data_IF_903148143862
#
_entry.id   IF_903148143862
#
_cell.length_a   1.000
_cell.length_b   1.000
_cell.length_c   1.000
_cell.angle_alpha   90.00
_cell.angle_beta   90.00
_cell.angle_gamma   90.00
#
_symmetry.space_group_name_H-M   'P 1'
#
loop_
_entity.id
_entity.type
_entity.pdbx_description
1 polymer ?
#
# COMPACT_ATOMS: atom_id res chain seq x y z
N UNK A 1 4.37 -0.27 7.40
CA UNK A 1 5.34 1.14 8.31
C UNK A 1 6.24 1.97 7.14
N UNK A 2 7.81 1.15 7.02
CA UNK A 2 8.97 1.46 5.98
C UNK A 2 8.24 1.78 5.00
N UNK A 3 7.13 1.06 4.14
CA UNK A 3 6.91 1.32 2.29
C UNK A 3 6.05 2.70 2.66
N UNK A 4 5.26 2.99 3.66
CA UNK A 4 4.50 4.05 3.68
C UNK A 4 5.11 5.36 4.03
N UNK A 5 6.10 5.02 4.71
CA UNK A 5 7.94 6.53 4.72
C UNK A 5 8.01 6.80 3.53
N UNK A 6 8.54 5.74 3.22
CA UNK A 6 9.28 5.75 2.05
C UNK A 6 8.22 6.67 0.69
N UNK A 7 7.15 6.25 0.83
CA UNK A 7 6.38 6.83 -0.30
C UNK A 7 5.34 7.51 -0.16
N UNK A 8 5.42 8.53 1.14
CA UNK A 8 5.06 10.02 1.51
C UNK A 8 6.42 10.44 0.99
N UNK A 9 7.39 10.05 1.97
CA UNK A 9 8.70 11.38 0.90
C UNK A 9 9.34 11.54 -0.29
N UNK A 10 8.97 10.34 -0.98
CA UNK A 10 9.35 10.09 -2.46
C UNK A 10 8.07 11.03 -3.13
N UNK A 11 6.98 11.14 -2.49
CA UNK A 11 6.14 11.69 -2.70
C UNK A 11 6.13 13.36 -2.56
N UNK A 12 6.24 13.74 -1.44
CA UNK A 12 6.74 14.79 -1.12
C UNK A 12 7.72 15.52 -1.67
N UNK A 13 8.87 15.16 -1.93
CA UNK A 13 10.42 15.17 -2.68
C UNK A 13 9.42 15.89 -4.42
N UNK A 14 8.71 14.38 -4.72
CA UNK A 14 8.31 15.48 -5.86
C UNK A 14 7.71 16.36 -6.31
N UNK A 15 7.28 17.05 -5.24
CA UNK A 15 6.71 18.57 -4.87
C UNK A 15 7.31 19.55 -4.64
N UNK A 16 9.18 19.17 -3.94
CA UNK A 16 10.29 19.97 -3.77
C UNK A 16 10.89 20.37 -4.86
N UNK A 17 11.19 21.38 -5.07
CA UNK A 17 12.04 22.13 -6.13
C UNK A 17 13.35 21.43 -5.92
N UNK A 18 13.66 20.37 -5.18
CA UNK A 18 15.13 19.71 -4.80
C UNK A 18 15.16 18.78 -6.12
N UNK A 19 14.29 18.61 -6.95
CA UNK A 19 15.15 17.75 -8.26
C UNK A 19 15.00 18.67 -9.17
N UNK A 20 14.70 19.82 -9.21
CA UNK A 20 15.22 20.87 -10.32
C UNK A 20 13.97 21.31 -10.78
N UNK A 21 14.14 22.53 -11.73
CA UNK A 21 12.93 23.64 -12.34
C UNK A 21 12.00 23.16 -13.36
N UNK A 22 12.14 21.44 -13.41
CA UNK A 22 10.91 20.77 -14.03
C UNK A 22 10.34 20.71 -13.85
N UNK A 23 8.74 20.74 -14.42
CA UNK A 23 7.72 20.36 -14.02
C UNK A 23 7.13 18.73 -13.34
N UNK A 24 7.53 19.06 -12.09
CA UNK A 24 7.04 17.99 -11.09
C UNK A 24 5.78 17.53 -11.35
N UNK A 25 5.47 15.74 -12.10
CA UNK A 25 4.46 15.27 -12.30
C UNK A 25 4.51 14.37 -11.60
N UNK A 26 3.74 14.48 -10.14
CA UNK A 26 3.17 13.13 -9.26
C UNK A 26 2.53 12.26 -10.03
N UNK A 27 2.05 12.01 -11.11
CA UNK A 27 1.90 10.91 -11.81
C UNK A 27 3.09 9.44 -12.01
N UNK A 28 4.09 10.31 -12.06
CA UNK A 28 5.61 9.55 -12.71
C UNK A 28 5.64 8.97 -11.39
N UNK A 29 5.76 10.11 -9.98
CA UNK A 29 6.43 9.26 -9.15
C UNK A 29 5.67 7.66 -8.65
N UNK A 30 3.98 8.53 -8.88
CA UNK A 30 2.65 7.21 -8.59
C UNK A 30 3.34 6.14 -9.09
N UNK A 31 3.83 6.18 -10.28
CA UNK A 31 3.55 4.40 -11.54
C UNK A 31 4.99 4.58 -11.10
N UNK A 32 5.97 4.90 -10.64
CA UNK A 32 7.31 4.11 -10.35
C UNK A 32 6.87 3.73 -8.87
N UNK A 33 6.33 4.46 -7.73
CA UNK A 33 6.12 2.95 -6.52
C UNK A 33 5.08 2.15 -6.70
N UNK A 34 4.29 2.36 -8.03
CA UNK A 34 3.23 1.32 -8.33
C UNK A 34 4.18 0.21 -8.46
N UNK A 35 4.83 0.22 -9.62
CA UNK A 35 5.54 -0.69 -10.29
C UNK A 35 6.91 -1.02 -9.39
N UNK A 36 7.55 -0.60 -8.58
CA UNK A 36 8.50 -1.35 -7.62
C UNK A 36 7.33 -1.73 -6.77
N UNK A 37 6.09 -1.70 -6.18
CA UNK A 37 5.51 -2.38 -5.41
C UNK A 37 4.98 -3.41 -6.07
N UNK A 38 4.91 -3.74 -6.87
CA UNK A 38 4.72 -4.83 -7.97
C UNK A 38 5.94 -5.83 -7.50
N UNK A 39 7.34 -5.86 -7.90
CA UNK A 39 8.01 -6.63 -7.40
C UNK A 39 8.42 -7.04 -5.76
N UNK A 40 8.00 -6.12 -4.82
CA UNK A 40 7.83 -6.45 -3.48
C UNK A 40 6.92 -7.74 -3.42
N UNK A 41 5.67 -6.88 -4.01
CA UNK A 41 4.72 -8.72 -3.88
C UNK A 41 5.20 -9.33 -4.23
N UNK A 42 5.36 -9.90 -5.70
CA UNK A 42 5.78 -11.19 -5.97
C UNK A 42 7.14 -11.67 -4.85
N UNK A 43 8.19 -10.90 -4.41
CA UNK A 43 8.87 -11.92 -3.20
C UNK A 43 7.91 -12.12 -1.98
N UNK A 44 6.94 -11.65 -1.84
CA UNK A 44 6.11 -12.04 -0.62
C UNK A 44 5.24 -12.94 -0.65
N UNK A 45 4.73 -13.23 -2.40
CA UNK A 45 3.90 -14.59 -2.43
C UNK A 45 4.37 -15.65 -2.92
N UNK A 46 4.32 -16.69 -1.75
CA UNK A 46 5.02 -17.96 -2.11
C UNK A 46 3.87 -19.23 -1.99
N UNK A 47 4.31 -19.96 -3.30
CA UNK A 47 3.16 -21.21 -3.87
C UNK A 47 4.44 -22.49 -3.40
N UNK A 48 3.82 -23.13 -3.02
CA UNK A 48 4.39 -24.36 -2.38
C UNK A 48 3.00 -25.39 -2.53
N UNK A 49 3.17 -26.57 -3.16
CA UNK A 49 2.18 -27.75 -3.14
C UNK A 49 0.71 -27.08 -3.29
N UNK A 50 0.68 -26.61 -4.15
CA UNK A 50 -0.71 -26.17 -4.70
C UNK A 50 -1.20 -24.78 -3.77
N UNK A 51 -0.50 -24.47 -2.58
CA UNK A 51 -1.31 -23.80 -1.36
C UNK A 51 -0.60 -22.08 -1.90
N UNK A 52 -0.95 -21.02 -2.25
CA UNK A 52 -0.43 -20.34 -1.78
C UNK A 52 -0.59 -19.42 -0.57
N UNK A 53 0.74 -18.93 -0.55
CA UNK A 53 0.77 -17.88 1.21
C UNK A 53 0.90 -16.55 1.13
N UNK A 54 0.71 -15.60 1.30
CA UNK A 54 1.06 -14.12 1.47
C UNK A 54 0.28 -13.31 0.74
N UNK A 55 -0.50 -13.60 -0.25
CA UNK A 55 -1.59 -12.86 -0.89
C UNK A 55 -2.23 -12.32 -0.27
N UNK A 56 -2.69 -11.94 1.34
CA UNK A 56 -3.05 -10.03 1.36
C UNK A 56 -2.14 -9.89 2.69
N UNK A 57 -0.87 -10.13 2.51
CA UNK A 57 0.00 -9.25 3.05
C UNK A 57 0.94 -8.36 1.59
N UNK A 58 0.58 -9.14 0.69
CA UNK A 58 1.24 -8.53 -0.94
C UNK A 58 -0.20 -7.07 -0.55
N UNK A 59 -1.57 -7.71 -0.57
CA UNK A 59 -2.05 -6.73 -0.67
C UNK A 59 -2.10 -5.56 0.54
N UNK A 60 -2.03 -5.91 1.49
CA UNK A 60 -1.83 -5.14 2.50
C UNK A 60 -0.47 -3.76 2.74
N UNK A 61 0.67 -4.17 1.70
CA UNK A 61 1.44 -3.92 1.48
C UNK A 61 1.47 -2.87 0.08
N UNK A 62 0.54 -2.86 -0.79
CA UNK A 62 -0.14 -1.96 -1.69
C UNK A 62 -0.85 -0.73 -1.27
N UNK A 63 -1.97 -1.32 -0.44
CA UNK A 63 -2.02 -0.14 0.70
C UNK A 63 -2.03 0.70 1.24
N UNK A 64 -0.87 0.43 2.05
CA UNK A 64 0.00 0.64 2.47
C UNK A 64 0.61 1.61 1.80
N UNK A 65 1.75 1.37 0.87
CA UNK A 65 2.26 2.74 -0.01
C UNK A 65 1.22 3.44 -0.87
N UNK A 66 -0.12 3.18 -0.99
CA UNK A 66 -0.98 4.22 -1.55
C UNK A 66 -1.24 5.11 -0.68
N UNK A 67 -1.43 4.61 1.07
CA UNK A 67 -1.77 5.94 2.11
C UNK A 67 -0.70 6.99 1.93
N UNK A 68 0.73 6.15 2.28
CA UNK A 68 1.99 6.96 2.38
C UNK A 68 2.08 8.29 1.06
N UNK A 69 1.50 7.59 -0.08
CA UNK A 69 1.15 8.36 -1.14
C UNK A 69 0.47 9.76 -0.68
N UNK A 70 -1.23 9.32 -0.68
CA UNK A 70 -1.88 10.18 -0.51
C UNK A 70 -1.63 11.08 0.83
N UNK A 71 -0.46 10.82 2.03
CA UNK A 71 -0.12 11.32 3.42
C UNK A 71 0.63 12.38 2.42
N UNK A 72 1.35 12.19 1.51
CA UNK A 72 3.38 12.80 0.94
C UNK A 72 2.46 14.00 -0.04
N UNK A 73 1.18 13.75 -0.63
CA UNK A 73 0.18 14.77 -1.54
C UNK A 73 -0.63 15.67 -0.65
N UNK A 74 -0.53 15.46 0.58
CA UNK A 74 -1.27 16.48 1.83
C UNK A 74 -2.64 16.17 1.77
N UNK A 75 -3.39 15.04 0.91
CA UNK A 75 -4.36 14.56 0.79
C UNK A 75 -4.97 13.43 2.34
N UNK A 76 -5.46 14.44 3.15
CA UNK A 76 -5.20 13.70 4.60
C UNK A 76 -6.96 13.28 4.27
N UNK A 77 -7.61 13.85 4.73
CA UNK A 77 -9.38 13.16 4.08
C UNK A 77 -8.92 11.72 3.40
N UNK A 78 -8.58 12.08 2.21
CA UNK A 78 -8.55 10.62 1.64
C UNK A 78 -7.61 9.44 2.07
N UNK A 79 -6.28 9.75 3.02
CA UNK A 79 -6.06 9.02 3.67
C UNK A 79 -6.48 8.35 4.63
N UNK A 80 -7.14 8.74 6.04
CA UNK A 80 -7.85 8.36 6.29
C UNK A 80 -9.39 7.80 6.40
N UNK A 81 -9.71 8.13 5.64
CA UNK A 81 -10.82 7.21 4.93
C UNK A 81 -10.26 5.53 4.60
N UNK A 82 -9.11 5.93 3.78
CA UNK A 82 -8.65 4.76 3.08
C UNK A 82 -8.39 3.71 4.31
N UNK A 83 -7.33 4.37 5.14
CA UNK A 83 -7.02 3.82 6.41
C UNK A 83 -8.60 2.84 7.09
N UNK A 84 -9.34 3.95 7.51
CA UNK A 84 -10.97 3.17 7.84
C UNK A 84 -11.44 1.92 7.09
N UNK A 85 -11.62 1.93 5.65
CA UNK A 85 -11.86 1.41 4.87
C UNK A 85 -10.77 0.36 4.97
N UNK A 86 -9.59 0.25 5.30
CA UNK A 86 -8.90 -1.18 4.98
C UNK A 86 -8.97 -1.95 6.54
N UNK A 87 -9.29 -0.79 7.73
CA UNK A 87 -9.27 -1.34 8.67
C UNK A 87 -10.49 -2.29 8.94
N UNK A 88 -11.61 -1.54 8.35
CA UNK A 88 -13.09 -2.65 8.02
C UNK A 88 -12.97 -3.95 7.34
N UNK A 89 -12.12 -3.55 6.21
CA UNK A 89 -11.84 -4.83 5.40
C UNK A 89 -11.25 -6.10 6.48
N UNK A 90 -10.10 -5.62 6.53
CA UNK A 90 -9.53 -6.69 7.50
C UNK A 90 -10.19 -7.45 8.91
N UNK A 91 -10.89 -6.29 9.26
CA UNK A 91 -11.72 -7.03 10.37
C UNK A 91 -12.74 -7.81 9.72
N UNK A 92 -13.19 -7.41 8.73
CA UNK A 92 -14.70 -8.28 8.08
C UNK A 92 -13.68 -9.53 7.93
N UNK A 93 -12.65 -9.70 7.31
CA UNK A 93 -11.95 -10.66 6.67
C UNK A 93 -11.68 -11.73 7.75
N UNK A 94 -11.52 -11.11 9.14
CA UNK A 94 -11.16 -11.70 10.35
C UNK A 94 -12.09 -12.32 10.86
N UNK A 95 -13.66 -11.53 11.16
CA UNK A 95 -14.74 -12.01 11.18
C UNK A 95 -15.13 -13.29 10.55
N UNK A 96 -15.26 -13.12 9.32
CA UNK A 96 -15.26 -14.33 8.85
C UNK A 96 -14.82 -14.98 8.66
N UNK A 97 -13.74 -15.39 8.58
CA UNK A 97 -12.52 -16.36 8.92
C UNK A 97 -12.83 -17.20 10.36
N UNK A 98 -13.00 -16.61 11.47
CA UNK A 98 -13.06 -17.11 12.43
C UNK A 98 -14.52 -17.93 12.45
N UNK A 99 -15.45 -17.00 11.87
CA UNK A 99 -16.92 -17.80 11.67
C UNK A 99 -17.01 -19.15 10.97
N UNK A 100 -16.29 -19.02 10.04
CA UNK A 100 -15.94 -20.52 9.42
C UNK A 100 -15.14 -21.28 9.86
N UNK A 101 -14.24 -20.74 10.63
CA UNK A 101 -12.84 -21.67 11.38
C UNK A 101 -14.05 -22.26 12.44
N UNK A 102 -14.51 -22.10 12.94
CA UNK A 102 -15.44 -22.70 14.34
C UNK A 102 -15.97 -24.12 13.84
N UNK A 103 -15.65 -24.36 12.78
CA UNK A 103 -16.22 -25.97 12.45
C UNK A 103 -15.32 -26.58 12.58
N UNK A 104 -14.10 -26.82 13.14
CA UNK A 104 -12.70 -27.66 13.34
C UNK A 104 -12.36 -28.04 14.67
#
# INVERSE_FOLDING_TARGET
MLISLASALFTMLSFSSAFGDGVADPTRIASQILTGMGFVGAGVIISAGGHVKGVTTAASLWITAAMGMAMGLGEYVLAFVTIGLTLLTLLLFRSIESAIGQKE
#
